data_IF_429659623655
#
_entry.id   IF_429659623655
#
_cell.length_a   1.000
_cell.length_b   1.000
_cell.length_c   1.000
_cell.angle_alpha   90.00
_cell.angle_beta   90.00
_cell.angle_gamma   90.00
#
_symmetry.space_group_name_H-M   'P 1'
#
loop_
_entity.id
_entity.type
_entity.pdbx_description
1 polymer ?
#
# COMPACT_ATOMS: atom_id res chain seq x y z
N UNK A 1 -41.93 -8.71 -2.40
CA UNK A 1 -40.55 -8.62 -3.31
C UNK A 1 -39.66 -8.80 -2.14
N UNK A 2 -38.76 -10.16 -2.64
CA UNK A 2 -37.46 -10.15 -1.98
C UNK A 2 -36.38 -8.94 -2.74
N UNK A 3 -35.51 -9.24 -1.33
CA UNK A 3 -34.51 -7.58 -1.67
C UNK A 3 -33.75 -7.89 -3.18
N UNK A 4 -33.70 -8.75 -3.38
CA UNK A 4 -32.83 -9.41 -4.76
C UNK A 4 -33.46 -9.03 -5.84
N UNK A 5 -34.84 -8.71 -5.81
CA UNK A 5 -35.35 -9.09 -7.15
C UNK A 5 -35.62 -7.35 -7.21
N UNK A 6 -35.40 -6.21 -6.29
CA UNK A 6 -35.52 -4.78 -6.30
C UNK A 6 -34.06 -4.53 -7.08
N UNK A 7 -33.17 -5.35 -6.55
CA UNK A 7 -31.87 -5.10 -7.04
C UNK A 7 -31.70 -5.03 -8.20
N UNK A 8 -32.16 -6.58 -8.45
CA UNK A 8 -32.05 -6.94 -10.15
C UNK A 8 -33.04 -6.12 -11.23
N UNK A 9 -33.55 -5.79 -10.56
CA UNK A 9 -34.75 -4.82 -11.78
C UNK A 9 -33.71 -3.49 -11.34
N UNK A 10 -33.50 -2.69 -10.30
CA UNK A 10 -33.16 -1.34 -10.11
C UNK A 10 -31.71 -1.77 -11.20
N UNK A 11 -30.72 -2.82 -11.10
CA UNK A 11 -29.24 -3.11 -12.39
C UNK A 11 -30.47 -2.50 -13.14
N UNK A 12 -31.00 -3.62 -13.82
CA UNK A 12 -31.50 -3.81 -15.31
C UNK A 12 -31.78 -2.42 -15.86
N UNK A 13 -32.49 -1.83 -15.11
CA UNK A 13 -33.60 -1.05 -15.56
C UNK A 13 -32.55 0.37 -15.78
N UNK A 14 -31.34 0.21 -14.81
CA UNK A 14 -30.37 1.13 -15.38
C UNK A 14 -29.12 0.93 -16.44
N UNK A 15 -28.71 -0.73 -16.58
CA UNK A 15 -28.40 -0.75 -17.97
C UNK A 15 -29.26 -0.46 -19.21
N UNK A 16 -30.42 -0.39 -18.66
CA UNK A 16 -31.34 0.01 -19.99
C UNK A 16 -31.11 1.59 -20.27
N UNK A 17 -31.63 2.15 -18.97
CA UNK A 17 -30.83 3.90 -18.84
C UNK A 17 -29.71 4.03 -19.73
N UNK A 18 -28.95 3.14 -19.78
CA UNK A 18 -27.21 3.53 -20.13
C UNK A 18 -27.12 3.23 -21.59
N UNK A 19 -27.98 2.26 -22.05
CA UNK A 19 -28.08 1.89 -23.49
C UNK A 19 -28.61 2.68 -23.98
N UNK A 20 -29.59 3.42 -23.82
CA UNK A 20 -30.65 4.16 -24.57
C UNK A 20 -29.88 5.54 -24.67
N UNK A 21 -29.36 6.03 -23.75
CA UNK A 21 -28.07 7.17 -23.58
C UNK A 21 -27.55 7.39 -24.82
N UNK A 22 -26.62 5.64 -24.78
CA UNK A 22 -26.07 5.43 -25.68
C UNK A 22 -26.40 5.74 -27.24
N UNK A 23 -27.46 4.76 -27.56
CA UNK A 23 -28.23 4.97 -28.44
C UNK A 23 -28.73 7.05 -28.89
N UNK A 24 -29.28 7.64 -27.99
CA UNK A 24 -29.77 9.08 -28.26
C UNK A 24 -27.85 9.56 -28.54
N UNK A 25 -27.15 9.37 -28.42
CA UNK A 25 -25.59 9.95 -28.52
C UNK A 25 -24.93 9.32 -29.60
N UNK A 26 -24.85 10.46 -30.83
CA UNK A 26 -24.68 10.15 -31.85
C UNK A 26 -23.05 9.83 -31.98
N UNK A 27 -22.50 9.03 -32.94
CA UNK A 27 -21.13 8.54 -32.85
C UNK A 27 -19.64 9.35 -32.25
N UNK A 28 -19.54 10.62 -32.34
CA UNK A 28 -19.16 11.54 -31.52
C UNK A 28 -19.13 11.49 -30.55
N UNK A 29 -20.01 11.55 -29.19
CA UNK A 29 -20.26 11.51 -28.46
C UNK A 29 -19.64 9.75 -27.46
N UNK A 30 -20.34 8.53 -28.50
CA UNK A 30 -20.30 7.70 -28.09
C UNK A 30 -19.21 7.34 -27.63
N UNK A 31 -17.79 7.56 -28.70
CA UNK A 31 -16.78 7.30 -28.19
C UNK A 31 -16.16 8.12 -27.21
N UNK A 32 -16.56 9.28 -26.55
CA UNK A 32 -16.42 9.71 -25.40
C UNK A 32 -16.70 8.88 -24.17
N UNK A 33 -17.94 8.60 -24.31
CA UNK A 33 -19.09 7.91 -23.12
C UNK A 33 -18.26 6.70 -22.99
N UNK A 34 -17.50 5.72 -24.01
CA UNK A 34 -17.08 4.07 -24.30
C UNK A 34 -15.78 4.22 -23.88
N UNK A 35 -14.65 5.70 -24.05
CA UNK A 35 -13.66 5.79 -23.14
C UNK A 35 -13.58 6.19 -21.80
N UNK A 36 -15.17 6.99 -21.17
CA UNK A 36 -14.96 6.96 -19.93
C UNK A 36 -15.43 5.84 -19.13
N UNK A 37 -16.67 4.82 -19.90
CA UNK A 37 -16.63 4.05 -19.30
C UNK A 37 -15.59 3.00 -19.22
N UNK A 38 -14.31 2.92 -20.01
CA UNK A 38 -13.54 2.08 -19.99
C UNK A 38 -12.89 2.61 -18.67
N UNK A 39 -12.08 3.78 -19.03
CA UNK A 39 -11.13 4.61 -18.02
C UNK A 39 -12.01 4.48 -16.50
N UNK A 40 -12.92 4.37 -16.40
CA UNK A 40 -14.15 4.08 -14.67
C UNK A 40 -13.77 2.69 -14.84
N UNK A 41 -14.08 1.54 -15.38
CA UNK A 41 -13.76 0.04 -15.48
C UNK A 41 -12.51 -0.14 -14.86
N UNK A 42 -11.00 0.44 -15.79
CA UNK A 42 -9.66 0.49 -15.30
C UNK A 42 -9.65 0.54 -13.88
N UNK A 43 -10.32 2.35 -13.71
CA UNK A 43 -9.87 2.49 -11.96
C UNK A 43 -10.42 1.81 -11.43
N UNK A 44 -11.75 1.15 -11.13
CA UNK A 44 -12.21 -0.09 -10.44
C UNK A 44 -11.69 -1.52 -10.35
N UNK A 45 -11.37 -1.66 -11.68
CA UNK A 45 -10.00 -2.62 -11.99
C UNK A 45 -9.12 -2.72 -11.06
N UNK A 46 -7.99 -1.54 -11.36
CA UNK A 46 -7.25 -1.83 -10.52
C UNK A 46 -7.09 -0.89 -9.02
N UNK A 47 -8.61 -0.22 -8.58
CA UNK A 47 -8.96 -0.33 -7.26
C UNK A 47 -9.28 -1.51 -6.35
N UNK A 48 -9.99 -2.17 -6.94
CA UNK A 48 -10.34 -3.64 -6.58
C UNK A 48 -9.29 -4.55 -6.24
N UNK A 49 -8.01 -4.58 -6.94
CA UNK A 49 -6.79 -5.27 -7.12
C UNK A 49 -5.81 -4.62 -6.07
N UNK A 50 -6.25 -3.05 -6.16
CA UNK A 50 -5.36 -2.79 -4.80
C UNK A 50 -5.76 -2.74 -3.47
N UNK A 51 -7.13 -3.07 -3.57
CA UNK A 51 -7.77 -3.12 -2.22
C UNK A 51 -7.49 -4.80 -1.42
N UNK A 52 -7.42 -5.29 -3.13
CA UNK A 52 -7.40 -6.95 -2.64
C UNK A 52 -5.67 -7.52 -2.57
N UNK A 53 -5.30 -6.79 -2.78
CA UNK A 53 -3.42 -6.62 -2.51
C UNK A 53 -2.66 -6.06 -1.18
N UNK A 54 -4.05 -4.81 -0.73
CA UNK A 54 -3.47 -4.27 0.44
C UNK A 54 -3.40 -4.84 1.42
N UNK A 55 -4.10 -6.11 1.71
CA UNK A 55 -3.92 -6.83 3.12
C UNK A 55 -2.10 -7.62 2.60
N UNK A 56 -1.89 -8.10 1.91
CA UNK A 56 -1.25 -8.81 1.00
C UNK A 56 0.33 -7.59 1.50
N UNK A 57 0.42 -6.61 1.04
CA UNK A 57 1.72 -5.85 1.00
C UNK A 57 1.39 -4.92 2.41
N UNK A 58 0.57 -5.33 3.07
CA UNK A 58 0.18 -4.81 4.46
C UNK A 58 1.59 -6.05 5.41
N UNK A 59 1.49 -7.21 4.58
CA UNK A 59 2.48 -8.29 5.41
C UNK A 59 3.80 -8.42 4.77
N UNK A 60 4.09 -7.17 3.31
CA UNK A 60 5.48 -7.50 3.60
C UNK A 60 6.02 -6.16 3.84
N UNK A 61 5.16 -4.63 4.17
CA UNK A 61 6.01 -3.93 5.27
C UNK A 61 5.97 -4.34 6.83
N UNK A 62 4.79 -5.83 7.16
CA UNK A 62 5.33 -5.79 8.94
C UNK A 62 6.52 -6.58 8.98
N UNK A 63 6.92 -7.23 8.02
CA UNK A 63 7.89 -8.19 7.87
C UNK A 63 9.15 -7.45 7.95
N UNK A 64 9.36 -6.28 6.84
CA UNK A 64 10.78 -5.59 6.74
C UNK A 64 10.12 -5.05 8.49
N UNK A 65 9.40 -4.17 8.84
CA UNK A 65 9.04 -3.83 9.89
C UNK A 65 9.67 -4.96 11.38
N UNK A 66 9.47 -5.59 11.59
CA UNK A 66 10.17 -7.11 11.89
C UNK A 66 11.44 -7.03 11.91
N UNK A 67 11.58 -7.24 10.67
CA UNK A 67 13.59 -8.02 10.69
C UNK A 67 14.06 -6.69 10.55
N UNK A 68 13.50 -5.11 11.14
CA UNK A 68 14.55 -4.26 11.11
C UNK A 68 14.51 -4.14 13.26
N UNK A 69 13.42 -4.60 13.85
CA UNK A 69 13.38 -4.25 15.15
C UNK A 69 14.48 -5.96 15.94
N UNK A 70 14.01 -6.88 14.96
CA UNK A 70 15.37 -8.02 15.01
C UNK A 70 16.70 -8.09 15.03
N UNK A 71 16.90 -6.98 13.80
CA UNK A 71 18.21 -6.59 13.72
C UNK A 71 18.54 -5.70 14.92
N UNK A 72 17.71 -4.89 15.42
CA UNK A 72 18.42 -3.72 16.66
C UNK A 72 18.14 -4.51 17.63
N UNK A 73 17.26 -5.32 18.01
CA UNK A 73 17.21 -6.61 19.37
C UNK A 73 18.43 -7.32 19.25
N UNK A 74 18.67 -8.57 18.34
CA UNK A 74 20.13 -8.86 18.10
C UNK A 74 21.37 -8.17 18.15
N UNK A 75 21.70 -7.17 17.61
CA UNK A 75 22.82 -6.09 17.77
C UNK A 75 22.68 -5.68 18.96
N UNK A 76 21.87 -5.74 19.76
CA UNK A 76 22.06 -5.20 21.09
C UNK A 76 22.22 -6.55 22.09
N UNK A 77 21.98 -8.05 21.57
CA UNK A 77 22.47 -9.16 22.24
C UNK A 77 23.69 -9.54 21.50
N UNK A 78 24.27 -8.81 21.04
CA UNK A 78 25.49 -9.45 20.80
C UNK A 78 26.71 -8.35 20.23
N UNK A 79 26.76 -8.10 21.90
CA UNK A 79 27.94 -7.32 22.00
C UNK A 79 28.85 -8.06 21.85
N UNK A 80 29.52 -8.10 21.10
CA UNK A 80 30.83 -8.23 20.50
C UNK A 80 31.22 -7.15 19.29
N UNK A 81 30.99 -6.38 19.22
CA UNK A 81 31.41 -5.30 18.85
C UNK A 81 30.96 -3.21 18.98
N UNK A 82 30.03 -3.61 20.19
CA UNK A 82 29.99 -2.75 21.33
C UNK A 82 30.02 -2.59 22.42
N UNK A 83 31.76 -2.09 22.51
CA UNK A 83 32.68 -1.91 23.26
C UNK A 83 32.56 -0.33 24.17
N UNK A 84 31.23 0.20 24.07
CA UNK A 84 31.07 1.26 24.63
C UNK A 84 30.74 1.59 25.72
N UNK A 85 31.26 2.08 26.87
CA UNK A 85 30.68 2.87 28.32
C UNK A 85 29.52 3.35 29.01
N UNK A 86 28.38 3.24 28.26
CA UNK A 86 27.65 4.44 28.73
C UNK A 86 27.79 5.13 30.21
N UNK A 87 27.62 6.42 30.17
CA UNK A 87 28.11 7.02 30.92
C UNK A 87 27.07 8.25 31.31
N UNK A 88 25.92 7.61 32.19
CA UNK A 88 24.37 8.71 32.24
C UNK A 88 24.04 8.76 31.04
N UNK A 89 23.51 9.69 30.35
CA UNK A 89 23.06 10.00 29.08
C UNK A 89 24.01 10.11 27.81
N UNK A 90 25.53 9.98 28.07
CA UNK A 90 26.07 10.13 27.13
C UNK A 90 27.09 8.58 26.25
N UNK A 91 27.13 8.09 25.15
CA UNK A 91 27.62 7.47 24.90
C UNK A 91 29.11 7.42 24.99
N UNK A 92 29.93 6.41 24.97
CA UNK A 92 31.56 6.98 24.60
C UNK A 92 32.39 5.75 24.20
N UNK A 93 32.43 5.53 23.11
CA UNK A 93 32.97 3.89 22.35
C UNK A 93 34.10 4.31 22.49
N UNK A 94 35.18 3.32 22.89
CA UNK A 94 36.33 2.92 23.68
C UNK A 94 37.55 3.64 22.53
N UNK A 95 36.87 3.51 21.41
CA UNK A 95 37.88 3.98 20.00
C UNK A 95 38.34 5.19 19.98
N UNK A 96 37.48 6.23 21.62
CA UNK A 96 38.14 7.53 21.60
C UNK A 96 39.17 7.38 22.62
N UNK A 97 38.91 6.48 23.40
CA UNK A 97 40.31 6.58 24.49
C UNK A 97 41.60 6.09 24.33
N UNK A 98 42.03 5.82 22.52
CA UNK A 98 43.55 5.74 22.12
C UNK A 98 44.01 6.29 22.33
N UNK A 99 45.32 6.78 23.83
CA UNK A 99 46.39 7.71 23.30
C UNK A 99 46.99 7.82 21.58
N UNK A 100 47.10 9.11 21.01
CA UNK A 100 47.50 9.24 19.75
C UNK A 100 48.81 8.84 20.53
N UNK A 101 49.69 8.35 19.66
CA UNK A 101 51.29 7.42 19.62
C UNK A 101 52.09 8.86 19.30
N UNK A 102 53.04 9.56 20.03
CA UNK A 102 53.84 10.33 19.86
C UNK A 102 54.59 10.12 18.03
N UNK A 103 54.81 10.68 17.69
CA UNK A 103 55.78 10.64 16.40
C UNK A 103 57.01 10.27 16.79
#
# INVERSE_FOLDING_TARGET
>A
MNSLEQWISGITAAVCMVLLVRLCLGAARQRRFDHAVRTLGWKLRNGSLRLWRAPAARRVATREAQAAIDRARKGRGTSDADDGEWQGNVYTPKSFRKPRKPH
#
